data_IF_891651772739
#
_entry.id   IF_891651772739
#
_cell.length_a   1.000
_cell.length_b   1.000
_cell.length_c   1.000
_cell.angle_alpha   90.00
_cell.angle_beta   90.00
_cell.angle_gamma   90.00
#
_symmetry.space_group_name_H-M   'P 1'
#
loop_
_entity.id
_entity.type
_entity.pdbx_description
1 polymer ?
#
# COMPACT_ATOMS: atom_id res chain seq x y z
N UNK A 1 15.95 -16.76 -1.55
CA UNK A 1 16.50 -15.10 -1.56
C UNK A 1 16.24 -14.71 0.25
N UNK A 2 17.14 -13.56 0.06
CA UNK A 2 17.43 -12.84 1.25
C UNK A 2 16.05 -11.70 1.14
N UNK A 3 15.13 -11.47 2.05
CA UNK A 3 14.42 -10.33 1.46
C UNK A 3 14.78 -9.60 2.90
N UNK A 4 15.42 -7.76 2.30
CA UNK A 4 16.20 -7.01 3.05
C UNK A 4 15.35 -5.85 3.38
N UNK A 5 14.04 -5.71 2.30
CA UNK A 5 13.12 -5.22 3.33
C UNK A 5 11.78 -5.72 4.29
N UNK A 6 10.95 -4.89 4.20
CA UNK A 6 9.62 -5.21 5.22
C UNK A 6 8.51 -5.34 4.45
N UNK A 7 8.08 -6.56 4.84
CA UNK A 7 6.46 -7.24 4.36
C UNK A 7 5.42 -7.19 5.23
N UNK A 8 4.32 -6.57 4.75
CA UNK A 8 3.40 -6.06 5.63
C UNK A 8 2.04 -6.79 4.54
N UNK A 9 1.45 -7.38 5.51
CA UNK A 9 0.08 -8.34 5.01
C UNK A 9 -1.05 -7.43 5.84
N UNK A 10 -1.60 -7.14 4.68
CA UNK A 10 -3.12 -5.92 5.26
C UNK A 10 -4.19 -6.73 4.47
N UNK A 11 -4.81 -7.50 5.55
CA UNK A 11 -6.57 -8.02 5.69
C UNK A 11 -7.65 -7.41 5.86
N UNK A 12 -8.84 -7.49 5.09
CA UNK A 12 -10.57 -6.79 5.72
C UNK A 12 -10.63 -5.61 4.97
N UNK A 13 -11.00 -4.53 5.55
CA UNK A 13 -10.94 -3.03 4.18
C UNK A 13 -10.96 -2.15 5.11
N UNK A 14 -9.39 -1.58 5.20
CA UNK A 14 -8.60 -1.10 6.19
C UNK A 14 -9.32 0.82 5.94
N UNK A 15 -9.02 1.33 6.50
CA UNK A 15 -9.87 3.12 6.52
C UNK A 15 -8.16 3.28 5.41
N UNK A 16 -8.53 4.10 4.31
CA UNK A 16 -7.92 4.10 3.41
C UNK A 16 -8.15 6.28 2.90
N UNK A 17 -8.68 6.73 3.73
CA UNK A 17 -9.39 7.72 3.88
C UNK A 17 -10.30 8.50 2.97
N UNK A 18 -10.93 7.71 2.37
CA UNK A 18 -11.96 8.03 1.49
C UNK A 18 -13.39 7.65 1.51
N UNK A 19 -13.50 6.82 3.09
CA UNK A 19 -14.80 5.78 3.17
C UNK A 19 -15.22 6.49 4.27
N UNK A 20 -15.01 7.94 4.93
CA UNK A 20 -15.83 8.64 5.60
C UNK A 20 -17.28 9.24 5.57
N UNK A 21 -17.74 8.84 6.73
CA UNK A 21 -19.27 9.06 6.93
C UNK A 21 -19.13 10.01 7.53
N UNK A 22 -20.69 11.28 7.09
CA UNK A 22 -20.64 12.65 7.03
C UNK A 22 -20.74 12.96 8.43
N UNK A 23 -21.00 12.21 9.46
CA UNK A 23 -21.38 12.08 11.09
C UNK A 23 -19.91 12.30 11.47
N UNK A 24 -18.78 11.29 11.33
CA UNK A 24 -17.48 11.80 11.54
C UNK A 24 -16.59 11.75 10.67
N UNK A 25 -16.77 12.60 10.07
CA UNK A 25 -15.73 13.06 8.66
C UNK A 25 -14.21 13.69 9.25
N UNK A 26 -14.63 14.77 10.33
CA UNK A 26 -13.53 15.03 10.87
C UNK A 26 -12.53 14.02 11.48
N UNK A 27 -13.67 13.43 12.05
CA UNK A 27 -12.79 12.69 12.95
C UNK A 27 -11.88 11.37 12.44
N UNK A 28 -12.47 10.73 11.16
CA UNK A 28 -12.19 9.95 10.13
C UNK A 28 -10.89 10.08 9.83
N UNK A 29 -11.00 11.36 9.40
CA UNK A 29 -9.64 12.09 8.69
C UNK A 29 -8.57 12.35 9.49
N UNK A 30 -8.75 12.70 10.95
CA UNK A 30 -7.80 12.83 12.11
C UNK A 30 -7.39 11.60 12.35
N UNK A 31 -7.86 10.58 12.58
CA UNK A 31 -7.63 9.20 12.78
C UNK A 31 -6.50 8.51 11.58
N UNK A 32 -7.16 8.68 9.79
CA UNK A 32 -6.38 8.26 9.36
C UNK A 32 -4.97 9.18 9.23
N UNK A 33 -5.37 10.04 9.06
CA UNK A 33 -3.84 10.86 8.65
C UNK A 33 -2.67 10.49 9.79
N UNK A 34 -3.15 10.47 11.40
CA UNK A 34 -2.11 10.74 12.34
C UNK A 34 -1.90 9.26 13.43
N UNK A 35 -2.70 8.20 13.17
CA UNK A 35 -3.46 6.85 13.71
C UNK A 35 -3.90 6.15 13.03
N UNK A 36 -3.96 6.22 11.98
CA UNK A 36 -4.53 4.79 11.32
C UNK A 36 -3.23 3.72 10.76
N UNK A 37 -3.81 2.74 10.01
CA UNK A 37 -2.85 1.75 10.13
C UNK A 37 -1.79 1.65 8.40
N UNK A 38 -2.49 2.76 7.49
CA UNK A 38 -1.49 3.47 6.47
C UNK A 38 -0.40 4.58 7.38
N UNK A 39 -0.93 5.00 8.25
CA UNK A 39 -0.10 6.34 8.70
C UNK A 39 1.19 5.25 9.89
N UNK A 40 0.77 4.42 10.39
CA UNK A 40 1.50 3.01 11.29
C UNK A 40 2.61 2.54 9.76
N UNK A 41 2.44 2.09 8.94
CA UNK A 41 3.29 1.77 7.96
C UNK A 41 4.26 3.00 7.83
N UNK A 42 3.83 4.27 7.22
CA UNK A 42 4.39 5.53 6.54
C UNK A 42 5.91 5.24 7.95
N UNK A 43 5.10 5.13 9.65
CA UNK A 43 6.17 5.64 10.44
C UNK A 43 7.27 4.47 10.08
N UNK A 44 6.97 3.55 10.04
CA UNK A 44 7.79 2.16 10.53
C UNK A 44 8.97 2.37 9.04
N UNK A 45 8.14 2.50 8.12
CA UNK A 45 9.68 2.47 6.69
C UNK A 45 10.13 4.20 7.16
N UNK A 46 9.92 5.41 7.42
CA UNK A 46 10.65 6.29 7.97
C UNK A 46 11.80 6.58 7.30
N UNK A 47 11.30 6.99 6.15
CA UNK A 47 11.89 7.45 4.69
C UNK A 47 10.91 7.85 3.85
N UNK A 48 10.74 8.74 3.37
CA UNK A 48 9.62 9.21 2.77
C UNK A 48 9.87 9.13 1.16
N UNK A 49 11.25 8.73 0.55
CA UNK A 49 11.79 8.15 -0.73
C UNK A 49 11.88 6.78 -0.40
N UNK A 50 11.54 6.12 0.28
CA UNK A 50 11.59 4.42 0.44
C UNK A 50 10.81 3.91 -0.80
N UNK A 51 10.78 3.11 -1.31
CA UNK A 51 9.99 2.19 -2.39
C UNK A 51 8.84 1.43 -1.56
N UNK A 52 7.59 1.65 -2.43
CA UNK A 52 6.68 0.88 -1.57
C UNK A 52 5.76 0.57 -2.75
N UNK A 53 5.87 -0.63 -2.82
CA UNK A 53 5.58 -2.05 -3.71
C UNK A 53 4.12 -2.31 -3.17
N UNK A 54 2.81 -2.31 -4.23
CA UNK A 54 1.85 -2.47 -3.53
C UNK A 54 1.17 -3.98 -4.68
N UNK A 55 1.06 -5.20 -3.92
CA UNK A 55 0.58 -6.16 -3.85
C UNK A 55 -1.11 -6.72 -4.19
N UNK A 56 -1.96 -6.25 -5.21
CA UNK A 56 -3.21 -6.39 -4.83
C UNK A 56 -3.61 -7.78 -5.62
N UNK A 57 -2.85 -8.87 -6.05
CA UNK A 57 -3.20 -10.09 -6.10
C UNK A 57 -4.21 -11.28 -5.57
N UNK A 58 -4.67 -10.82 -4.36
CA UNK A 58 -5.77 -12.01 -3.30
C UNK A 58 -6.95 -11.12 -3.89
N UNK A 59 -7.23 -9.55 -4.82
CA UNK A 59 -8.21 -9.15 -4.64
C UNK A 59 -8.87 -9.54 -5.91
N UNK A 60 -10.05 -9.25 -6.14
CA UNK A 60 -11.43 -9.41 -7.36
C UNK A 60 -11.00 -8.32 -8.27
N UNK A 61 -10.96 -7.00 -7.74
CA UNK A 61 -10.92 -5.77 -8.20
C UNK A 61 -9.23 -5.14 -8.07
N UNK A 62 -8.36 -6.06 -8.22
CA UNK A 62 -6.88 -5.58 -8.28
C UNK A 62 -6.72 -4.28 -8.48
N UNK A 63 -7.02 -3.61 -9.52
CA UNK A 63 -6.47 -2.22 -10.28
C UNK A 63 -7.04 -1.04 -9.54
N UNK A 64 -8.31 -1.10 -9.19
CA UNK A 64 -9.18 -0.18 -8.15
C UNK A 64 -8.48 -0.37 -6.95
N UNK A 65 -8.30 -1.50 -6.60
CA UNK A 65 -7.57 -1.78 -4.71
C UNK A 65 -6.08 -0.94 -4.97
N UNK A 66 -5.50 -1.38 -6.03
CA UNK A 66 -4.04 -0.31 -6.35
C UNK A 66 -4.06 1.11 -6.20
N UNK A 67 -5.27 1.40 -6.82
CA UNK A 67 -5.30 2.88 -6.95
C UNK A 67 -5.48 3.45 -5.34
N UNK A 68 -6.32 2.99 -4.94
CA UNK A 68 -7.13 3.55 -3.46
C UNK A 68 -5.85 4.03 -2.71
N UNK A 69 -4.99 2.66 -2.91
CA UNK A 69 -4.42 2.19 -1.54
C UNK A 69 -3.12 3.81 -1.78
N UNK A 70 -2.62 3.45 -3.40
CA UNK A 70 -2.04 4.58 -3.81
C UNK A 70 -2.50 6.09 -3.32
N UNK A 71 -3.27 6.27 -3.58
CA UNK A 71 -3.94 7.64 -3.56
C UNK A 71 -3.83 7.93 -1.70
N UNK A 72 -4.13 6.75 -1.06
CA UNK A 72 -3.75 7.05 0.25
C UNK A 72 -2.40 7.05 0.88
N UNK A 73 -1.27 6.39 0.15
CA UNK A 73 -0.16 6.53 0.69
C UNK A 73 0.18 7.98 0.48
N UNK A 74 0.18 8.35 -0.66
CA UNK A 74 0.14 9.61 -1.14
C UNK A 74 -0.37 10.96 -0.32
N UNK A 75 -1.06 10.84 -0.09
CA UNK A 75 -1.95 12.01 1.00
C UNK A 75 -1.38 11.67 2.51
N UNK A 76 -0.30 10.58 2.40
CA UNK A 76 -0.33 10.70 4.02
C UNK A 76 1.61 11.47 3.84
N UNK A 77 1.81 11.23 2.23
CA UNK A 77 3.26 12.29 2.06
C UNK A 77 4.04 11.41 0.91
N UNK A 78 3.55 10.18 1.34
CA UNK A 78 4.91 9.07 0.43
C UNK A 78 4.15 8.87 -1.05
N UNK A 79 5.07 9.41 -1.76
CA UNK A 79 4.63 9.35 -2.86
C UNK A 79 5.51 8.41 -4.07
N UNK A 80 6.79 7.56 -3.48
CA UNK A 80 7.26 6.13 -3.86
C UNK A 80 6.41 5.20 -3.90
N UNK A 81 5.37 5.02 -4.58
CA UNK A 81 4.54 4.35 -4.48
C UNK A 81 4.48 3.74 -5.75
N UNK A 82 4.56 2.00 -6.00
CA UNK A 82 4.03 2.09 -6.98
C UNK A 82 3.64 0.49 -7.11
N UNK A 83 2.02 0.20 -7.82
CA UNK A 83 1.47 -0.99 -7.78
C UNK A 83 2.28 -2.03 -8.88
N UNK A 84 1.84 -3.21 -8.27
CA UNK A 84 3.30 -4.51 -9.01
C UNK A 84 1.45 -5.57 -9.22
N UNK A 85 1.16 -5.53 -11.03
CA UNK A 85 0.57 -6.55 -10.99
C UNK A 85 0.73 -7.97 -11.09
N UNK A 86 0.72 -8.38 -10.55
CA UNK A 86 0.87 -10.44 -10.35
C UNK A 86 -0.65 -11.06 -10.48
N UNK A 87 -0.96 -11.74 -11.66
CA UNK A 87 -2.61 -12.49 -11.92
C UNK A 87 -2.71 -13.90 -12.19
N UNK A 88 -1.13 -13.77 -11.48
CA UNK A 88 -0.72 -15.74 -12.21
C UNK A 88 0.48 -15.85 -11.66
N UNK A 89 0.85 -17.24 -11.35
CA UNK A 89 1.75 -17.69 -10.52
C UNK A 89 3.46 -17.41 -11.86
N UNK A 90 3.29 -18.13 -12.55
CA UNK A 90 3.85 -17.67 -13.84
C UNK A 90 4.74 -16.17 -13.85
N UNK A 91 3.44 -14.87 -13.60
CA UNK A 91 3.92 -13.69 -13.67
C UNK A 91 4.66 -13.47 -11.98
N UNK A 92 4.17 -14.26 -11.42
CA UNK A 92 4.96 -14.67 -9.93
C UNK A 92 6.48 -14.38 -10.02
N UNK A 93 6.95 -15.73 -10.86
CA UNK A 93 8.21 -15.49 -11.33
C UNK A 93 8.96 -15.21 -11.81
N UNK A 94 8.36 -13.96 -12.97
CA UNK A 94 9.04 -13.55 -14.03
C UNK A 94 10.50 -12.48 -13.41
N UNK A 95 11.42 -12.58 -14.10
CA UNK A 95 12.79 -11.95 -14.06
C UNK A 95 12.60 -10.39 -13.39
N UNK A 96 11.17 -10.06 -14.12
CA UNK A 96 10.85 -8.34 -14.11
C UNK A 96 10.58 -8.42 -12.53
N UNK A 97 9.73 -8.74 -12.22
CA UNK A 97 9.23 -8.67 -11.27
C UNK A 97 10.26 -9.31 -9.57
N UNK A 98 10.67 -10.27 -10.10
CA UNK A 98 11.61 -10.35 -8.65
C UNK A 98 12.64 -9.20 -8.90
N UNK A 99 13.11 -8.82 -9.48
CA UNK A 99 14.11 -7.39 -9.74
C UNK A 99 13.62 -6.41 -8.83
N UNK A 100 12.14 -6.10 -9.32
CA UNK A 100 11.67 -5.07 -8.83
C UNK A 100 11.74 -5.13 -7.12
N UNK A 101 11.18 -6.59 -6.77
CA UNK A 101 11.07 -6.83 -5.33
C UNK A 101 12.47 -6.85 -4.49
N UNK A 102 13.65 -7.26 -5.45
CA UNK A 102 15.02 -7.36 -4.79
C UNK A 102 15.62 -5.17 -4.45
N UNK A 103 14.78 -4.71 -5.79
CA UNK A 103 15.23 -3.06 -5.56
C UNK A 103 14.73 -2.10 -4.73
N UNK A 104 13.57 -2.77 -3.97
CA UNK A 104 12.14 -2.14 -3.09
C UNK A 104 12.69 -2.31 -1.85
#
# INVERSE_FOLDING_TARGET
MQIRGTLIAIGGNEDKGANAKPLHVHDTVHTFVNSGILYRIIAEINNADACLEIVTTASSIPKSVAYQYTRAFKKLGHTNVRPMHITSPQEADHPDILARIKAC
#
